data_IF_657254635131
#
_entry.id   IF_657254635131
#
_cell.length_a   1.000
_cell.length_b   1.000
_cell.length_c   1.000
_cell.angle_alpha   90.00
_cell.angle_beta   90.00
_cell.angle_gamma   90.00
#
_symmetry.space_group_name_H-M   'P 1'
#
loop_
_entity.id
_entity.type
_entity.pdbx_description
1 polymer ?
#
# COMPACT_ATOMS: atom_id res chain seq x y z
N UNK A 1 -0.58 5.39 -1.85
CA UNK A 1 1.04 4.96 -0.49
C UNK A 1 1.67 5.07 -1.51
N UNK A 2 2.84 5.26 -1.62
CA UNK A 2 3.95 5.86 -2.52
C UNK A 2 5.21 4.77 -2.14
N UNK A 3 6.15 4.43 -3.10
CA UNK A 3 6.86 3.63 -2.70
C UNK A 3 8.59 3.95 -2.08
N UNK A 4 9.54 3.31 -2.10
CA UNK A 4 10.78 3.54 -1.61
C UNK A 4 11.29 4.55 -2.26
N UNK A 5 12.44 5.55 -1.38
CA UNK A 5 12.86 6.78 -1.97
C UNK A 5 11.88 7.88 -3.02
N UNK A 6 10.84 8.25 -2.33
CA UNK A 6 9.94 9.22 -2.81
C UNK A 6 10.28 10.19 -1.59
N UNK A 7 11.23 11.64 -2.10
CA UNK A 7 10.93 12.99 -1.52
C UNK A 7 9.23 13.48 -0.84
N UNK A 8 9.53 13.76 0.42
CA UNK A 8 8.28 14.23 1.34
C UNK A 8 7.15 15.18 0.16
N UNK A 9 7.00 16.12 0.38
CA UNK A 9 6.15 17.19 -0.44
C UNK A 9 6.34 17.48 -1.69
N UNK A 10 8.39 17.64 -2.42
CA UNK A 10 8.38 17.73 -3.88
C UNK A 10 8.71 16.44 -4.59
N UNK A 11 8.12 15.59 -4.32
CA UNK A 11 7.62 14.16 -5.09
C UNK A 11 5.87 13.90 -5.02
N UNK A 12 5.94 13.81 -4.18
CA UNK A 12 4.34 13.20 -3.09
C UNK A 12 3.47 13.98 -3.69
N UNK A 13 3.52 15.48 -3.51
CA UNK A 13 2.13 16.23 -3.90
C UNK A 13 2.13 16.33 -5.32
N UNK A 14 3.52 16.97 -6.19
CA UNK A 14 3.14 16.76 -7.39
C UNK A 14 2.57 15.21 -8.49
N UNK A 15 3.05 14.88 -7.63
CA UNK A 15 2.27 13.09 -8.69
C UNK A 15 1.15 13.26 -8.12
N UNK A 16 0.47 12.75 -6.76
CA UNK A 16 -1.08 13.35 -6.29
C UNK A 16 -1.81 14.36 -7.04
N UNK A 17 -1.03 15.51 -7.41
CA UNK A 17 -1.92 16.71 -8.09
C UNK A 17 -2.02 16.40 -9.61
N UNK A 18 -0.81 15.85 -10.31
CA UNK A 18 -0.99 14.91 -11.59
C UNK A 18 -2.00 14.10 -11.57
N UNK A 19 -1.93 12.94 -10.63
CA UNK A 19 -3.15 12.01 -10.44
C UNK A 19 -4.52 12.23 -10.57
N UNK A 20 -4.68 13.57 -9.97
CA UNK A 20 -5.94 14.17 -9.16
C UNK A 20 -6.25 14.65 -10.98
N UNK A 21 -5.52 15.69 -11.30
CA UNK A 21 -5.71 16.38 -12.97
C UNK A 21 -6.50 15.24 -13.77
N UNK A 22 -5.33 14.27 -13.76
CA UNK A 22 -5.75 13.12 -14.90
C UNK A 22 -7.02 12.17 -14.96
N UNK A 23 -7.47 12.12 -13.68
CA UNK A 23 -9.36 11.58 -13.13
C UNK A 23 -10.16 12.82 -13.19
N UNK A 24 -9.53 14.20 -13.01
CA UNK A 24 -10.71 15.32 -13.50
C UNK A 24 -10.67 15.10 -14.84
N UNK A 25 -9.92 15.32 -15.86
CA UNK A 25 -9.55 14.84 -17.30
C UNK A 25 -10.64 14.47 -17.69
N UNK A 26 -10.70 12.74 -17.23
CA UNK A 26 -11.65 11.34 -17.91
C UNK A 26 -12.85 11.82 -17.59
N UNK A 27 -12.93 12.35 -15.89
CA UNK A 27 -14.09 12.05 -14.87
C UNK A 27 -15.33 13.39 -14.66
N UNK A 28 -14.33 14.50 -15.30
CA UNK A 28 -14.89 15.62 -14.73
C UNK A 28 -14.77 15.90 -13.21
N UNK A 29 -14.55 17.32 -12.55
CA UNK A 29 -13.80 17.46 -11.13
C UNK A 29 -14.95 17.55 -10.38
N UNK A 30 -14.36 16.31 -9.16
CA UNK A 30 -15.56 15.80 -8.18
C UNK A 30 -15.60 14.49 -7.93
N UNK A 31 -15.38 13.87 -9.30
CA UNK A 31 -15.23 12.68 -9.25
C UNK A 31 -14.49 11.94 -8.39
N UNK A 32 -13.40 11.84 -8.69
CA UNK A 32 -12.20 11.18 -7.98
C UNK A 32 -11.89 12.18 -6.84
N UNK A 33 -11.58 11.79 -5.84
CA UNK A 33 -10.40 12.95 -5.11
C UNK A 33 -9.26 12.02 -4.33
N UNK A 34 -7.76 12.52 -4.73
CA UNK A 34 -6.65 12.26 -4.96
C UNK A 34 -6.27 11.96 -3.36
N UNK A 35 -5.93 11.50 -2.24
CA UNK A 35 -5.42 11.64 -1.42
C UNK A 35 -3.65 10.83 -1.02
N UNK A 36 -2.82 11.76 -1.36
CA UNK A 36 -1.52 11.07 -0.86
C UNK A 36 -1.58 10.52 0.38
N UNK A 37 -1.35 9.35 0.85
CA UNK A 37 -1.01 8.68 1.86
C UNK A 37 0.86 8.52 2.18
N UNK A 38 1.41 9.43 2.80
CA UNK A 38 2.95 9.47 3.35
C UNK A 38 3.22 9.01 4.22
N UNK A 39 4.44 8.55 4.09
CA UNK A 39 5.25 7.51 5.33
C UNK A 39 6.47 7.84 5.15
N UNK A 40 7.43 7.88 6.21
CA UNK A 40 8.65 8.01 6.17
C UNK A 40 9.73 7.10 5.35
N UNK A 41 10.43 7.70 3.95
CA UNK A 41 11.62 7.41 3.38
C UNK A 41 12.74 8.10 3.55
N UNK A 42 13.88 7.51 3.53
CA UNK A 42 14.60 8.67 3.52
C UNK A 42 15.61 8.33 1.74
N UNK A 43 16.68 9.44 1.86
CA UNK A 43 16.85 9.73 0.34
C UNK A 43 18.28 10.10 0.23
N UNK A 44 18.69 9.21 1.13
CA UNK A 44 20.39 8.95 1.21
C UNK A 44 21.07 8.38 -0.23
N UNK A 45 22.32 8.91 -0.42
CA UNK A 45 22.98 9.01 -1.49
C UNK A 45 23.14 7.31 -1.65
N UNK A 46 23.26 7.36 -3.40
CA UNK A 46 22.91 6.23 -4.47
C UNK A 46 24.29 5.14 -3.63
N UNK A 47 25.06 5.70 -2.91
CA UNK A 47 26.20 4.60 -2.63
C UNK A 47 25.50 4.17 -1.14
N UNK A 48 24.13 5.08 -0.39
CA UNK A 48 23.65 4.21 1.09
C UNK A 48 22.71 3.18 0.41
N UNK A 49 22.15 3.29 -0.77
CA UNK A 49 20.68 2.74 -1.21
C UNK A 49 20.45 1.51 -0.87
N UNK A 50 21.53 0.76 -0.59
CA UNK A 50 21.21 -0.57 0.55
C UNK A 50 20.73 -0.65 1.39
N UNK A 51 21.63 0.61 2.57
CA UNK A 51 21.64 0.71 4.04
C UNK A 51 20.11 1.39 4.26
N UNK A 52 19.56 2.39 3.11
CA UNK A 52 18.70 3.28 2.66
C UNK A 52 17.25 2.39 2.88
N UNK A 53 17.27 1.51 2.11
CA UNK A 53 16.38 0.54 1.74
C UNK A 53 15.82 -0.76 3.24
N UNK A 54 17.43 -0.56 4.31
CA UNK A 54 16.99 -1.41 5.23
C UNK A 54 16.57 -0.36 5.98
N UNK A 55 15.98 0.49 6.22
CA UNK A 55 16.53 1.33 6.98
C UNK A 55 14.41 1.69 6.38
N UNK A 56 13.96 2.13 5.27
CA UNK A 56 12.78 2.19 4.76
C UNK A 56 11.83 1.18 5.27
N UNK A 57 13.13 -0.12 4.78
CA UNK A 57 11.75 -1.52 5.60
C UNK A 57 11.35 -1.33 6.58
N UNK A 58 12.27 -1.13 8.01
CA UNK A 58 12.04 -1.05 9.33
C UNK A 58 10.99 0.54 9.37
N UNK A 59 11.02 1.86 8.70
CA UNK A 59 9.92 2.57 8.61
C UNK A 59 8.79 2.30 8.10
N UNK A 60 8.63 1.56 7.05
CA UNK A 60 7.19 0.96 6.72
C UNK A 60 6.69 0.28 7.57
N UNK A 61 7.76 -0.84 8.16
CA UNK A 61 7.34 -1.84 9.47
C UNK A 61 6.89 -0.69 10.27
N UNK A 62 7.63 0.59 11.07
CA UNK A 62 6.57 1.16 11.74
C UNK A 62 5.65 1.71 11.57
N UNK A 63 5.53 2.53 10.38
CA UNK A 63 4.38 3.29 9.85
C UNK A 63 3.09 2.64 9.61
N UNK A 64 3.22 1.31 10.03
CA UNK A 64 2.41 0.06 9.62
C UNK A 64 1.04 0.25 10.84
N UNK A 65 1.52 0.71 12.32
CA UNK A 65 1.19 0.74 13.34
C UNK A 65 0.11 2.72 13.58
N UNK A 66 0.78 3.44 12.95
CA UNK A 66 0.51 4.65 12.51
C UNK A 66 -0.74 4.76 11.30
N UNK A 67 -0.70 3.71 10.74
CA UNK A 67 -1.84 4.10 9.51
C UNK A 67 -2.92 2.77 9.97
N UNK A 68 -2.81 2.03 10.62
CA UNK A 68 -3.75 1.33 11.56
C UNK A 68 -4.86 2.04 11.97
N UNK A 69 -3.99 2.88 12.77
CA UNK A 69 -4.95 3.70 13.91
C UNK A 69 -5.69 4.86 12.85
N UNK A 70 -5.10 5.02 12.20
CA UNK A 70 -5.77 5.88 10.88
C UNK A 70 -6.86 5.14 10.36
N UNK A 71 -6.83 3.80 9.97
CA UNK A 71 -8.04 2.61 9.10
C UNK A 71 -8.84 2.92 10.24
N UNK A 72 -8.44 2.39 11.50
CA UNK A 72 -9.54 2.47 12.94
C UNK A 72 -10.30 3.69 12.93
N UNK A 73 -9.91 4.95 12.82
CA UNK A 73 -10.49 6.08 12.75
C UNK A 73 -11.25 6.17 11.67
N UNK A 74 -10.67 6.18 10.48
CA UNK A 74 -11.64 6.11 9.21
C UNK A 74 -12.99 4.77 9.34
N UNK A 75 -12.95 3.76 9.85
CA UNK A 75 -13.91 3.02 9.98
C UNK A 75 -14.97 3.23 11.20
N UNK A 76 -14.88 4.04 12.38
CA UNK A 76 -15.59 4.54 13.07
C UNK A 76 -16.18 5.64 12.85
N UNK A 77 -15.28 6.43 11.64
CA UNK A 77 -16.12 7.36 11.06
C UNK A 77 -17.07 6.91 10.27
N UNK A 78 -16.82 6.15 9.54
CA UNK A 78 -17.66 5.50 8.59
C UNK A 78 -19.19 4.74 8.74
N UNK A 79 -18.64 3.78 10.15
CA UNK A 79 -19.98 3.80 10.95
C UNK A 79 -20.79 4.32 11.47
N UNK A 80 -20.47 5.51 11.38
CA UNK A 80 -21.12 6.53 12.48
C UNK A 80 -22.13 7.19 11.49
N UNK A 81 -21.10 7.62 10.16
CA UNK A 81 -21.52 8.21 9.05
C UNK A 81 -22.66 7.26 8.43
N UNK A 82 -22.88 6.22 8.24
CA UNK A 82 -24.11 4.81 7.90
C UNK A 82 -25.24 5.29 8.32
N UNK A 83 -25.25 6.09 9.55
CA UNK A 83 -26.39 6.14 10.29
C UNK A 83 -26.90 7.52 9.45
N UNK A 84 -26.66 8.37 9.14
CA UNK A 84 -26.79 9.43 9.22
C UNK A 84 -28.47 9.38 7.90
N UNK A 85 -29.35 10.48 7.79
CA UNK A 85 -29.87 10.22 7.03
C UNK A 85 -29.97 10.61 5.47
N UNK A 86 -28.65 10.83 5.34
CA UNK A 86 -28.08 11.34 3.87
C UNK A 86 -26.01 11.46 4.48
N UNK A 87 -26.20 9.98 4.22
CA UNK A 87 -25.00 9.29 4.27
C UNK A 87 -23.80 9.83 3.28
N UNK A 88 -22.71 9.70 3.33
CA UNK A 88 -21.80 9.88 1.94
C UNK A 88 -21.55 8.32 1.73
N UNK A 89 -21.46 8.37 -0.03
CA UNK A 89 -21.82 7.22 -0.42
C UNK A 89 -20.50 7.15 -0.91
N UNK A 90 -19.38 7.98 -1.30
CA UNK A 90 -18.29 8.10 -1.95
C UNK A 90 -17.82 6.63 -1.77
N UNK A 91 -17.03 5.86 -2.53
CA UNK A 91 -16.17 4.59 -2.54
C UNK A 91 -14.38 4.75 -2.46
N UNK A 92 -14.16 4.07 -1.43
CA UNK A 92 -12.73 4.53 -1.09
C UNK A 92 -11.91 3.18 -1.83
N UNK A 93 -11.08 3.33 -2.56
CA UNK A 93 -10.26 2.61 -3.51
C UNK A 93 -8.72 3.14 -2.85
N UNK A 94 -7.90 2.05 -2.60
CA UNK A 94 -6.20 2.25 -2.12
C UNK A 94 -5.24 2.04 -3.58
N UNK A 95 -4.67 2.81 -3.90
CA UNK A 95 -3.49 2.56 -5.40
C UNK A 95 -2.30 2.19 -4.03
N UNK A 96 -0.90 1.44 -3.80
CA UNK A 96 -0.35 1.42 -3.27
C UNK A 96 1.26 0.63 -4.01
N UNK A 97 1.54 1.72 -4.38
CA UNK A 97 3.04 1.47 -5.34
C UNK A 97 4.33 0.82 -4.33
N UNK A 98 4.95 -0.25 -5.09
CA UNK A 98 6.48 -0.57 -4.75
C UNK A 98 6.81 -1.37 -3.11
N UNK A 99 7.01 -0.63 -2.52
CA UNK A 99 7.16 -0.85 -0.72
C UNK A 99 5.73 -0.27 0.14
N UNK A 100 5.06 0.84 -0.85
CA UNK A 100 3.73 1.08 0.06
C UNK A 100 2.96 0.07 -0.29
N UNK A 101 3.11 -0.92 -0.59
CA UNK A 101 2.23 -2.21 -0.54
C UNK A 101 2.91 -2.93 1.40
N UNK A 102 3.88 -3.05 0.76
CA UNK A 102 4.52 -2.96 2.65
C UNK A 102 3.95 -2.46 3.67
N UNK A 103 3.65 -1.19 3.27
CA UNK A 103 2.84 -0.38 4.05
C UNK A 103 1.04 -0.87 4.22
N UNK A 104 0.69 -0.97 3.13
CA UNK A 104 -0.57 -1.09 2.96
C UNK A 104 -0.83 -2.62 4.21
N UNK A 105 0.08 -3.41 3.73
CA UNK A 105 0.03 -4.75 4.51
C UNK A 105 0.16 -4.94 5.94
N UNK A 106 1.35 -4.39 6.21
CA UNK A 106 1.65 -4.18 7.97
C UNK A 106 0.23 -3.44 8.76
N UNK A 107 -0.26 -2.26 7.62
CA UNK A 107 -0.91 -1.72 8.22
C UNK A 107 -2.40 -2.42 8.87
N UNK A 108 -2.49 -2.97 7.44
CA UNK A 108 -3.94 -4.49 7.91
C UNK A 108 -3.87 -5.14 8.75
N UNK A 109 -2.67 -5.61 8.73
CA UNK A 109 -2.48 -6.73 9.87
C UNK A 109 -2.28 -6.49 11.21
N UNK A 110 -1.28 -4.80 11.73
CA UNK A 110 -1.34 -4.31 12.92
C UNK A 110 -2.88 -3.79 13.46
N UNK A 111 -4.30 -3.02 12.25
CA UNK A 111 -5.30 -3.30 12.83
C UNK A 111 -6.01 -4.38 13.26
N UNK A 112 -6.00 -5.61 11.72
CA UNK A 112 -6.75 -6.68 12.92
C UNK A 112 -6.44 -7.10 14.47
N UNK A 113 -4.56 -7.19 14.30
CA UNK A 113 -4.49 -7.59 15.82
C UNK A 113 -4.60 -6.48 16.91
N UNK A 114 -4.81 -5.29 16.76
CA UNK A 114 -5.01 -4.18 17.59
C UNK A 114 -6.05 -3.89 17.63
N UNK A 115 -6.88 -3.86 17.34
CA UNK A 115 -8.02 -2.70 17.15
C UNK A 115 -9.40 -2.99 16.43
N UNK A 116 -9.80 -4.26 15.90
CA UNK A 116 -10.57 -5.28 15.04
C UNK A 116 -11.07 -6.55 15.44
N UNK A 117 -10.60 -7.16 16.75
CA UNK A 117 -11.07 -8.90 17.12
C UNK A 117 -10.63 -9.90 15.93
N UNK A 118 -9.59 -9.16 15.29
CA UNK A 118 -9.31 -10.58 14.28
C UNK A 118 -10.12 -10.21 13.02
N UNK A 119 -11.15 -9.14 12.88
CA UNK A 119 -11.91 -8.99 11.64
C UNK A 119 -11.56 -7.99 10.99
N UNK A 120 -12.07 -8.82 9.39
CA UNK A 120 -11.15 -7.49 8.18
C UNK A 120 -12.91 -7.03 7.55
N UNK A 121 -12.85 -5.63 7.92
CA UNK A 121 -14.41 -5.44 7.37
C UNK A 121 -13.81 -4.99 5.77
N UNK A 122 -14.76 -5.17 5.15
CA UNK A 122 -14.63 -4.51 3.60
C UNK A 122 -15.04 -3.20 3.53
N UNK A 123 -13.64 -2.49 3.68
CA UNK A 123 -13.08 -0.97 3.86
C UNK A 123 -12.65 -0.32 2.10
N UNK A 124 -12.69 -1.38 1.20
CA UNK A 124 -12.22 -0.96 -0.13
C UNK A 124 -12.95 -1.24 -1.52
N UNK A 125 -13.39 -0.69 -1.94
CA UNK A 125 -14.01 -0.89 -3.26
C UNK A 125 -13.00 -1.68 -4.19
N UNK A 126 -11.67 -0.88 -4.39
CA UNK A 126 -10.69 -1.51 -5.25
C UNK A 126 -9.53 -1.66 -4.25
N UNK A 127 -8.56 -2.29 -4.37
CA UNK A 127 -7.21 -2.26 -4.09
C UNK A 127 -6.03 -2.45 -5.35
N UNK A 128 -5.23 -1.40 -5.65
CA UNK A 128 -4.42 -1.72 -6.32
C UNK A 128 -2.89 -1.68 -6.14
N UNK A 129 -2.14 -2.76 -6.15
CA UNK A 129 -1.08 -3.24 -5.85
C UNK A 129 -0.05 -3.12 -7.20
N UNK A 130 0.76 -2.42 -7.42
CA UNK A 130 1.61 -1.59 -8.36
C UNK A 130 2.96 -1.90 -8.43
N UNK A 131 3.62 -2.64 -9.20
CA UNK A 131 4.91 -3.05 -9.14
C UNK A 131 5.52 -3.40 -7.73
N UNK A 132 4.45 -4.23 -6.98
CA UNK A 132 4.79 -4.83 -5.44
C UNK A 132 5.73 -5.55 -4.74
N UNK A 133 6.31 -5.01 -4.26
CA UNK A 133 8.02 -5.22 -3.37
C UNK A 133 7.49 -5.72 -1.86
N UNK A 134 6.97 -6.78 -2.51
CA UNK A 134 6.03 -7.95 -1.45
C UNK A 134 6.38 -9.36 -1.76
N UNK A 135 6.19 -10.50 -1.14
CA UNK A 135 6.59 -11.72 -1.58
C UNK A 135 5.09 -12.11 -2.91
N UNK A 136 5.36 -13.43 -3.58
CA UNK A 136 3.98 -13.25 -4.48
C UNK A 136 3.01 -14.18 -3.93
N UNK A 137 3.38 -14.74 -2.95
CA UNK A 137 2.65 -15.33 -1.65
C UNK A 137 1.74 -14.57 -0.95
N UNK A 138 1.99 -13.01 -0.75
CA UNK A 138 1.82 -13.09 -0.01
C UNK A 138 -0.01 -12.58 0.34
N UNK A 139 -0.76 -12.89 -0.57
CA UNK A 139 -2.01 -12.23 -0.47
C UNK A 139 -2.97 -14.39 -0.48
N UNK A 140 -1.96 -14.98 0.02
CA UNK A 140 -2.61 -16.28 0.06
C UNK A 140 -3.17 -16.44 1.86
N UNK A 141 -3.77 -17.63 1.86
CA UNK A 141 -4.56 -17.56 4.00
C UNK A 141 -3.70 -17.55 4.26
N UNK A 142 -3.59 -17.12 5.46
CA UNK A 142 -2.84 -17.24 6.75
C UNK A 142 -1.37 -16.54 6.18
N UNK A 143 -1.17 -15.94 5.00
CA UNK A 143 -0.18 -15.00 5.01
C UNK A 143 0.08 -13.60 5.32
N UNK A 144 0.85 -13.19 5.60
CA UNK A 144 0.50 -11.58 6.13
C UNK A 144 -0.03 -10.68 5.37
N UNK A 145 -0.07 -10.72 4.03
CA UNK A 145 -1.07 -9.78 2.97
C UNK A 145 -2.54 -10.87 2.97
N UNK A 146 -2.93 -11.51 3.45
CA UNK A 146 -4.47 -12.06 3.12
C UNK A 146 -5.25 -11.44 3.73
N UNK A 147 -5.36 -10.33 4.46
CA UNK A 147 -6.22 -9.03 4.52
C UNK A 147 -6.56 -8.05 3.64
N UNK A 148 -5.58 -7.98 3.16
CA UNK A 148 -6.18 -7.14 1.77
C UNK A 148 -7.01 -7.31 0.72
N UNK A 149 -6.90 -8.76 0.33
CA UNK A 149 -7.91 -10.12 -0.22
C UNK A 149 -9.03 -9.81 1.13
N UNK A 150 -9.06 -9.73 2.13
CA UNK A 150 -10.56 -9.51 3.19
C UNK A 150 -11.48 -7.94 3.16
N UNK A 151 -9.59 -7.01 2.70
CA UNK A 151 -10.46 -5.64 3.27
C UNK A 151 -11.18 -5.10 1.79
N UNK A 152 -10.78 -5.93 0.85
CA UNK A 152 -11.59 -4.94 -0.41
C UNK A 152 -12.52 -6.00 -1.45
N UNK A 153 -13.28 -5.35 -2.03
CA UNK A 153 -14.01 -6.33 -3.07
C UNK A 153 -13.40 -6.65 -3.95
N UNK A 154 -12.42 -5.63 -4.70
CA UNK A 154 -11.49 -6.02 -5.58
C UNK A 154 -9.90 -6.18 -5.17
N UNK A 155 -9.19 -7.12 -5.76
CA UNK A 155 -8.05 -6.37 -5.63
C UNK A 155 -6.96 -6.88 -7.24
N UNK A 156 -6.57 -5.96 -7.24
CA UNK A 156 -5.47 -5.78 -8.88
C UNK A 156 -4.67 -5.52 -8.45
N UNK A 157 -3.92 -6.78 -9.26
CA UNK A 157 -2.57 -6.97 -9.06
C UNK A 157 -1.67 -6.31 -10.50
N UNK A 158 -1.05 -4.70 -10.68
CA UNK A 158 0.09 -4.86 -11.83
C UNK A 158 1.51 -4.88 -11.46
N UNK A 159 1.91 -6.28 -12.51
CA UNK A 159 3.11 -6.68 -12.34
C UNK A 159 3.67 -6.81 -14.10
N UNK A 160 5.17 -6.38 -13.88
CA UNK A 160 5.55 -6.69 -14.99
C UNK A 160 6.89 -7.19 -14.97
N UNK A 161 7.30 -8.39 -15.61
CA UNK A 161 8.29 -9.55 -16.00
C UNK A 161 9.97 -8.81 -16.28
N UNK A 162 9.81 -7.66 -16.78
CA UNK A 162 11.18 -6.73 -17.02
C UNK A 162 11.01 -5.40 -16.25
N UNK A 163 10.40 -5.60 -14.55
CA UNK A 163 10.50 -5.14 -14.38
C UNK A 163 11.55 -5.48 -13.09
N UNK A 164 12.53 -4.22 -13.45
CA UNK A 164 14.31 -4.37 -12.65
C UNK A 164 14.24 -3.99 -11.78
N UNK A 165 13.39 -3.13 -10.80
CA UNK A 165 13.33 -2.54 -9.98
C UNK A 165 13.44 -3.92 -8.55
N UNK A 166 14.41 -3.94 -8.04
CA UNK A 166 15.84 -3.19 -8.05
C UNK A 166 16.84 -4.47 -8.02
N UNK A 167 17.95 -4.18 -8.25
CA UNK A 167 19.71 -4.90 -8.06
C UNK A 167 19.44 -5.13 -6.34
N UNK A 168 19.29 -3.94 -5.98
CA UNK A 168 19.38 -3.99 -4.40
C UNK A 168 18.38 -4.64 -3.21
N UNK A 169 17.05 -4.84 -3.90
CA UNK A 169 15.93 -5.46 -3.38
C UNK A 169 16.19 -7.33 -3.52
N UNK A 170 16.85 -7.95 -4.99
CA UNK A 170 17.76 -8.83 -4.95
C UNK A 170 19.13 -8.75 -4.18
N UNK A 171 19.71 -7.92 -4.41
CA UNK A 171 21.06 -8.12 -3.09
C UNK A 171 20.64 -8.72 -1.60
N UNK A 172 19.98 -7.84 -1.23
CA UNK A 172 19.15 -7.49 0.35
C UNK A 172 18.55 -9.38 0.63
N UNK A 173 17.55 -9.56 -0.05
CA UNK A 173 17.09 -10.74 0.01
C UNK A 173 17.95 -11.80 -0.04
N UNK A 174 18.59 -12.25 -1.05
CA UNK A 174 19.53 -13.17 -0.87
C UNK A 174 20.29 -13.14 0.38
N UNK A 175 20.98 -11.95 0.68
CA UNK A 175 21.73 -11.79 2.36
C UNK A 175 21.08 -12.41 3.22
N UNK A 176 19.15 -12.67 2.92
CA UNK A 176 18.85 -13.15 3.72
C UNK A 176 18.24 -13.89 3.44
N UNK A 177 18.68 -15.02 3.05
CA UNK A 177 18.05 -16.25 2.15
C UNK A 177 16.84 -16.30 1.83
N UNK A 178 15.95 -15.17 1.45
CA UNK A 178 14.79 -15.16 1.01
C UNK A 178 14.39 -15.53 -0.69
N UNK A 179 14.60 -16.43 -0.91
CA UNK A 179 14.79 -16.89 -2.56
C UNK A 179 13.13 -16.82 -2.77
N UNK A 180 12.10 -16.11 -2.66
CA UNK A 180 10.43 -15.98 -2.76
C UNK A 180 10.61 -14.87 -3.92
N UNK A 181 9.96 -15.04 -5.00
CA UNK A 181 9.71 -14.18 -6.04
C UNK A 181 8.94 -12.78 -5.39
N UNK A 182 8.98 -12.18 -6.46
CA UNK A 182 7.98 -10.61 -5.67
C UNK A 182 6.90 -10.69 -6.70
N UNK A 183 5.96 -10.14 -5.53
CA UNK A 183 4.18 -10.18 -6.38
C UNK A 183 4.60 -8.94 -7.75
N UNK A 184 5.05 -7.87 -7.59
CA UNK A 184 5.53 -6.44 -8.61
C UNK A 184 6.23 -7.16 -10.12
N UNK A 185 6.62 -8.40 -9.66
CA UNK A 185 7.68 -9.49 -10.81
C UNK A 185 6.88 -9.76 -11.36
N UNK A 186 6.21 -11.06 -10.76
CA UNK A 186 5.86 -12.30 -11.42
C UNK A 186 4.49 -12.24 -11.20
N UNK A 187 3.30 -11.77 -10.83
CA UNK A 187 2.22 -11.61 -10.22
C UNK A 187 2.42 -12.62 -9.09
N UNK A 188 0.89 -13.02 -8.67
CA UNK A 188 0.39 -13.59 -7.45
C UNK A 188 1.20 -15.47 -8.22
N UNK A 189 1.73 -16.07 -6.91
CA UNK A 189 1.87 -17.56 -6.39
C UNK A 189 0.64 -18.40 -7.12
N UNK A 190 -0.31 -18.31 -6.11
CA UNK A 190 -1.39 -19.03 -6.46
C UNK A 190 -2.45 -18.28 -6.28
N UNK A 191 -3.68 -18.76 -6.33
CA UNK A 191 -5.23 -18.04 -6.43
C UNK A 191 -6.16 -19.64 -5.42
#
# INVERSE_FOLDING_TARGET
IHGFNNTAESEIFPNAKKLQALFDQVGGSGLVYVVPLIWPCDDDSVVAFIDDYWDDQRAADASGMAFARMLGKFDDWRRKEALKPDPCTRRINVLAHSMGNRVLRNALISWVRNDSSDQMPQLFRNVFMVAADVVNHTLERGRSGEYISYSARNVLVYYANDDLAMPASKLVNLKNRTLSRRLGMTGPESF
#
